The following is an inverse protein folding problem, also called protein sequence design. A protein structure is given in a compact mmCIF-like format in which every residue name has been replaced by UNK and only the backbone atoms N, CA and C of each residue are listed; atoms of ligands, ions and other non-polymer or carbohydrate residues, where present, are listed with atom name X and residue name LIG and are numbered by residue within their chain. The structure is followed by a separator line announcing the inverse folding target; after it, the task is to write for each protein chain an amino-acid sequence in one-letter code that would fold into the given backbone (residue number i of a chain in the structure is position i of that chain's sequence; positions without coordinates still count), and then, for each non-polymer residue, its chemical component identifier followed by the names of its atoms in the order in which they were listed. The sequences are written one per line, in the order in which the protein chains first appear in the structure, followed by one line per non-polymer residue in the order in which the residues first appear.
data_IF_873327304360
#
_entry.id   IF_873327304360
#
_cell.length_a   1.000
_cell.length_b   1.000
_cell.length_c   1.000
_cell.angle_alpha   90.00
_cell.angle_beta   90.00
_cell.angle_gamma   90.00
#
_symmetry.space_group_name_H-M   'P 1'
#
loop_
_entity.id
_entity.type
_entity.pdbx_description
1 polymer ?
#
# COMPACT_ATOMS: atom_id res chain seq x y z
N UNK A 1 -22.34 -6.39 1.50
CA UNK A 1 -21.04 -6.15 0.97
C UNK A 1 -20.40 -5.60 2.69
N UNK A 2 -19.92 -7.07 2.68
CA UNK A 2 -18.77 -6.36 4.17
C UNK A 2 -17.42 -6.63 3.52
N UNK A 3 -16.80 -5.38 3.70
CA UNK A 3 -15.44 -5.56 3.29
C UNK A 3 -14.59 -5.72 4.66
N UNK A 4 -13.65 -7.15 4.62
CA UNK A 4 -13.14 -7.62 5.65
C UNK A 4 -11.60 -7.31 5.66
N UNK A 5 -10.67 -6.88 6.77
CA UNK A 5 -9.27 -7.01 6.47
C UNK A 5 -9.37 -7.75 8.00
N UNK A 6 -8.87 -8.88 7.92
CA UNK A 6 -7.96 -9.81 8.62
C UNK A 6 -6.76 -10.12 8.37
N UNK A 7 -5.98 -10.95 9.73
CA UNK A 7 -4.55 -11.02 9.34
C UNK A 7 -3.87 -11.23 10.79
N UNK A 8 -2.73 -11.03 10.58
CA UNK A 8 -1.84 -11.33 11.81
C UNK A 8 -0.94 -10.28 11.48
N UNK A 9 -0.12 -9.23 12.20
CA UNK A 9 1.46 -8.50 12.09
C UNK A 9 2.10 -8.54 13.01
N UNK A 10 3.43 -8.06 12.97
CA UNK A 10 4.16 -8.14 13.77
C UNK A 10 4.14 -7.38 15.22
N UNK A 11 2.94 -6.94 15.12
CA UNK A 11 2.54 -6.45 16.58
C UNK A 11 1.77 -7.07 17.20
N UNK A 12 0.88 -7.86 16.62
CA UNK A 12 0.35 -9.33 17.26
C UNK A 12 1.02 -10.30 17.37
N UNK A 13 1.72 -10.83 16.26
CA UNK A 13 2.45 -12.35 16.84
C UNK A 13 4.10 -12.19 16.56
N UNK A 14 4.01 -13.07 17.14
CA UNK A 14 6.16 -13.20 17.41
C UNK A 14 6.23 -13.95 15.84
N UNK A 15 7.44 -13.85 15.70
CA UNK A 15 8.17 -14.08 14.30
C UNK A 15 8.13 -15.79 13.79
N UNK A 16 8.03 -16.85 15.15
CA UNK A 16 7.68 -17.93 15.09
C UNK A 16 6.31 -18.54 14.65
N UNK A 17 5.27 -17.66 14.90
CA UNK A 17 4.27 -17.57 14.43
C UNK A 17 3.67 -17.30 13.28
N UNK A 18 4.20 -16.02 12.77
CA UNK A 18 3.76 -15.42 11.49
C UNK A 18 4.93 -16.25 10.14
N UNK A 19 6.09 -16.81 10.42
CA UNK A 19 6.85 -17.61 9.98
C UNK A 19 5.61 -19.44 9.16
N UNK A 20 4.99 -19.60 9.81
CA UNK A 20 4.17 -20.61 10.00
C UNK A 20 3.13 -20.29 8.71
N UNK A 21 2.78 -19.06 8.74
CA UNK A 21 1.58 -18.99 7.88
C UNK A 21 1.77 -17.71 6.65
N UNK A 22 3.58 -17.47 6.97
CA UNK A 22 4.09 -16.65 5.71
C UNK A 22 3.70 -17.44 3.72
N UNK A 23 2.87 -16.85 3.56
CA UNK A 23 2.61 -17.71 1.53
C UNK A 23 3.68 -17.35 1.14
N UNK A 24 3.94 -18.10 0.61
CA UNK A 24 5.14 -18.32 -0.48
C UNK A 24 4.30 -18.29 -1.89
N UNK A 25 5.18 -17.43 -2.77
CA UNK A 25 4.31 -17.39 -3.62
C UNK A 25 3.74 -18.34 -4.75
N UNK A 26 4.46 -19.48 -4.91
CA UNK A 26 4.02 -20.69 -5.28
C UNK A 26 2.51 -21.42 -5.03
N UNK A 27 2.24 -21.16 -3.37
CA UNK A 27 0.86 -21.32 -2.94
C UNK A 27 0.14 -20.14 -2.82
N UNK A 28 0.07 -19.22 -3.20
CA UNK A 28 -0.82 -18.05 -2.98
C UNK A 28 -1.83 -18.28 -4.23
N UNK A 29 -1.71 -18.74 -5.74
CA UNK A 29 -2.87 -19.02 -6.19
C UNK A 29 -3.97 -20.21 -6.11
N UNK A 30 -3.08 -21.18 -5.11
CA UNK A 30 -4.18 -22.35 -5.05
C UNK A 30 -5.07 -21.72 -4.00
N UNK A 31 -4.11 -20.97 -2.91
CA UNK A 31 -5.30 -20.66 -1.23
C UNK A 31 -6.02 -19.56 -1.75
N UNK A 32 -5.93 -18.89 -2.81
CA UNK A 32 -6.62 -18.07 -3.25
C UNK A 32 -7.81 -17.83 -3.97
N UNK A 33 -7.64 -19.17 -4.38
CA UNK A 33 -8.73 -19.73 -5.36
C UNK A 33 -9.83 -21.10 -4.62
N UNK A 34 -8.88 -21.44 -3.30
CA UNK A 34 -9.56 -22.37 -2.52
C UNK A 34 -10.40 -21.29 -1.34
N UNK A 35 -10.07 -19.97 -0.85
CA UNK A 35 -10.62 -19.30 -0.31
C UNK A 35 -11.93 -18.78 -1.51
N UNK A 36 -11.66 -18.40 -2.67
CA UNK A 36 -13.02 -17.97 -2.69
C UNK A 36 -13.58 -18.89 -3.25
N UNK A 37 -13.54 -20.38 -2.83
CA UNK A 37 -14.70 -21.62 -2.66
C UNK A 37 -15.32 -21.17 -1.69
N UNK A 38 -15.08 -20.95 -0.58
CA UNK A 38 -15.51 -20.72 0.77
C UNK A 38 -17.22 -20.30 0.65
N UNK A 39 -18.16 -20.46 1.65
CA UNK A 39 -19.22 -19.94 1.43
C UNK A 39 -19.28 -18.54 2.08
N UNK A 40 -19.77 -17.48 1.08
CA UNK A 40 -20.30 -16.05 1.41
C UNK A 40 -19.04 -15.18 0.90
N UNK A 41 -17.94 -15.97 0.75
CA UNK A 41 -17.11 -15.07 0.27
C UNK A 41 -16.76 -14.94 -1.29
N UNK A 42 -17.07 -14.01 -1.59
CA UNK A 42 -17.46 -13.18 -2.85
C UNK A 42 -15.85 -12.70 -4.02
N UNK A 43 -15.42 -11.80 -3.27
CA UNK A 43 -13.93 -11.35 -4.00
C UNK A 43 -12.98 -11.39 -2.73
N UNK A 44 -11.97 -11.74 -3.06
CA UNK A 44 -10.40 -11.90 -2.12
C UNK A 44 -8.94 -11.50 -2.31
N UNK A 45 -8.24 -10.90 -1.88
CA UNK A 45 -7.02 -10.50 -1.89
C UNK A 45 -5.67 -11.11 -0.82
N UNK A 46 -5.08 -11.42 -1.23
CA UNK A 46 -3.81 -11.88 -0.15
C UNK A 46 -2.61 -11.51 -0.19
N UNK A 47 -2.26 -10.02 1.05
CA UNK A 47 -0.94 -9.95 1.47
C UNK A 47 0.13 -10.77 2.02
N UNK A 48 1.01 -11.04 1.84
CA UNK A 48 2.06 -11.41 2.65
C UNK A 48 3.49 -10.84 2.29
N UNK A 49 3.54 -10.67 3.13
CA UNK A 49 5.28 -9.74 3.46
C UNK A 49 6.21 -10.22 4.97
N UNK A 50 7.38 -9.71 4.95
CA UNK A 50 8.00 -10.47 6.14
C UNK A 50 7.45 -10.39 7.80
N UNK A 51 6.48 -8.73 7.69
CA UNK A 51 5.85 -8.32 8.98
C UNK A 51 4.58 -8.84 8.95
N UNK A 52 3.93 -9.22 7.72
CA UNK A 52 2.28 -9.57 8.07
C UNK A 52 1.41 -10.30 6.94
N UNK A 53 0.73 -11.12 7.73
CA UNK A 53 0.11 -11.79 6.52
C UNK A 53 -1.72 -11.32 6.48
N UNK A 54 -1.93 -10.55 5.12
CA UNK A 54 -3.61 -10.44 5.71
C UNK A 54 -4.73 -10.90 4.38
N UNK A 55 -5.40 -11.26 4.60
CA UNK A 55 -6.45 -11.30 3.64
C UNK A 55 -7.64 -9.92 3.54
N UNK A 56 -7.69 -9.27 2.82
CA UNK A 56 -8.95 -8.53 2.24
C UNK A 56 -9.73 -9.20 1.28
N UNK A 57 -11.11 -9.38 2.03
CA UNK A 57 -12.20 -9.96 0.98
C UNK A 57 -13.59 -9.43 1.22
N UNK A 58 -14.51 -9.56 0.56
CA UNK A 58 -16.03 -9.31 1.02
C UNK A 58 -16.82 -11.05 1.20
N UNK A 59 -16.90 -10.46 2.40
CA UNK A 59 -17.88 -12.04 2.98
C UNK A 59 -18.45 -11.51 4.10
N UNK A 60 -19.56 -12.00 4.17
CA UNK A 60 -20.63 -12.18 5.39
C UNK A 60 -20.46 -12.76 6.50
N UNK A 61 -20.00 -13.77 6.30
CA UNK A 61 -19.02 -14.67 7.32
C UNK A 61 -18.00 -14.99 7.75
N UNK A 62 -17.05 -13.67 8.27
CA UNK A 62 -15.79 -13.32 8.24
C UNK A 62 -15.03 -14.09 9.43
N UNK A 63 -16.00 -14.65 10.10
CA UNK A 63 -15.18 -16.08 11.08
C UNK A 63 -14.92 -17.07 11.03
N UNK A 64 -15.50 -17.76 9.63
CA UNK A 64 -14.82 -18.93 8.96
C UNK A 64 -13.34 -18.74 8.48
N UNK A 65 -13.17 -17.56 7.97
CA UNK A 65 -11.51 -17.01 7.54
C UNK A 65 -10.54 -17.46 8.64
N UNK A 66 -10.85 -17.58 9.80
CA UNK A 66 -9.90 -18.11 10.77
C UNK A 66 -9.44 -19.74 10.74
N UNK A 67 -10.47 -20.52 11.15
CA UNK A 67 -10.67 -21.92 10.89
C UNK A 67 -10.18 -22.33 9.59
N UNK A 68 -10.10 -21.75 8.37
CA UNK A 68 -9.83 -22.04 6.90
C UNK A 68 -8.15 -21.76 7.23
N UNK A 69 -7.84 -20.45 7.36
CA UNK A 69 -6.27 -20.20 7.71
C UNK A 69 -5.63 -21.50 8.36
N UNK A 70 -5.93 -21.63 9.36
CA UNK A 70 -5.27 -22.51 10.12
C UNK A 70 -5.37 -24.07 9.34
N UNK A 71 -6.82 -24.38 8.86
CA UNK A 71 -6.48 -25.80 8.20
C UNK A 71 -5.36 -25.65 6.94
N UNK A 72 -5.61 -24.57 6.09
CA UNK A 72 -4.65 -24.92 5.27
C UNK A 72 -2.76 -24.56 5.76
N UNK A 73 -2.72 -24.50 6.52
CA UNK A 73 -1.38 -24.31 7.10
C UNK A 73 -1.19 -25.56 8.12
N UNK A 74 -2.42 -26.55 8.20
CA UNK A 74 -1.83 -27.98 8.76
C UNK A 74 -2.02 -27.01 10.76
N UNK A 75 -2.81 -26.37 11.03
CA UNK A 75 -2.28 -25.59 11.73
C UNK A 75 -3.57 -25.82 13.12
N UNK A 76 -3.19 -26.08 14.39
CA UNK A 76 -4.74 -25.81 15.30
C UNK A 76 -5.14 -24.36 15.16
N UNK A 77 -6.40 -24.13 15.15
CA UNK A 77 -7.11 -22.82 15.43
C UNK A 77 -6.45 -22.16 16.35
N UNK A 78 -6.11 -22.57 17.47
CA UNK A 78 -5.83 -22.25 18.85
C UNK A 78 -4.65 -21.63 18.89
N UNK A 79 -3.75 -21.93 17.59
CA UNK A 79 -2.40 -20.94 17.83
C UNK A 79 -2.50 -19.92 17.50
N UNK A 80 -3.34 -19.99 16.27
CA UNK A 80 -3.51 -18.60 15.90
C UNK A 80 -4.33 -17.55 15.90
N UNK A 81 -5.63 -18.17 16.85
CA UNK A 81 -6.90 -16.99 17.28
C UNK A 81 -6.25 -16.23 18.48
N UNK A 82 -5.52 -16.38 19.21
CA UNK A 82 -4.87 -15.03 19.69
C UNK A 82 -4.17 -13.92 19.31
N UNK A 83 -3.52 -14.24 17.94
CA UNK A 83 -2.93 -13.54 17.54
C UNK A 83 -3.13 -12.21 15.50
N UNK A 84 -4.82 -12.92 15.56
CA UNK A 84 -5.28 -12.78 14.36
C UNK A 84 -6.57 -11.69 14.97
N UNK A 85 -6.44 -10.72 14.13
CA UNK A 85 -7.75 -9.95 14.09
C UNK A 85 -8.52 -9.86 12.91
N UNK A 86 -9.70 -9.23 13.05
CA UNK A 86 -10.75 -9.04 11.70
C UNK A 86 -11.52 -7.90 11.99
N UNK A 87 -11.25 -6.73 11.00
CA UNK A 87 -11.85 -5.25 10.87
C UNK A 87 -12.79 -5.58 9.89
N UNK A 88 -13.90 -5.38 10.13
CA UNK A 88 -15.14 -5.27 9.49
C UNK A 88 -15.55 -3.78 9.08
N UNK A 89 -16.30 -4.18 7.37
CA UNK A 89 -16.33 -2.12 7.11
C UNK A 89 -16.37 -1.59 6.98
N UNK A 90 -16.28 -0.29 7.33
CA UNK A 90 -15.37 0.98 7.45
C UNK A 90 -14.10 0.16 8.67
N UNK A 91 -13.79 -0.14 9.65
CA UNK A 91 -12.82 -0.65 10.35
C UNK A 91 -11.98 -1.37 9.46
N UNK A 92 -12.35 -2.08 8.15
CA UNK A 92 -11.31 -2.87 7.38
C UNK A 92 -10.85 -1.95 6.29
N UNK A 93 -11.59 -0.60 6.18
CA UNK A 93 -10.95 0.13 5.53
C UNK A 93 -9.85 1.03 6.16
N UNK A 94 -10.25 1.81 7.18
CA UNK A 94 -9.56 2.46 8.06
C UNK A 94 -8.25 1.84 8.01
N UNK A 95 -8.09 0.28 8.32
CA UNK A 95 -7.09 -0.40 8.52
C UNK A 95 -5.99 -0.45 7.41
N UNK A 96 -7.15 -1.19 6.12
CA UNK A 96 -5.69 -0.79 4.74
C UNK A 96 -5.39 0.41 4.66
N UNK A 97 -6.31 1.80 5.18
CA UNK A 97 -5.38 2.93 4.79
C UNK A 97 -4.36 2.88 5.69
N UNK A 98 -4.27 2.39 6.79
CA UNK A 98 -2.90 2.86 7.54
C UNK A 98 -1.95 2.03 7.11
N UNK A 99 -2.52 0.62 6.65
CA UNK A 99 -1.51 -0.08 5.92
C UNK A 99 -0.93 0.55 5.14
N UNK A 100 -1.26 0.70 3.89
CA UNK A 100 -1.32 1.30 2.71
C UNK A 100 -0.60 2.74 2.33
N UNK A 101 -0.64 3.42 3.85
CA UNK A 101 -0.14 4.82 4.23
C UNK A 101 1.22 4.14 4.99
N UNK A 102 1.59 3.30 5.62
CA UNK A 102 3.07 2.74 6.31
C UNK A 102 3.03 3.30 7.71
N UNK A 103 1.51 3.58 8.07
CA UNK A 103 1.86 3.09 9.46
C UNK A 103 1.52 2.29 10.22
N UNK A 104 1.55 1.47 10.12
CA UNK A 104 1.25 0.19 10.82
C UNK A 104 2.60 -0.88 9.97
N UNK A 105 3.45 -0.31 10.05
CA UNK A 105 4.96 -0.56 9.80
C UNK A 105 5.73 -0.63 10.65
N UNK A 106 6.51 -1.83 10.30
CA UNK A 106 7.67 -1.70 11.87
C UNK A 106 8.54 0.05 11.63
N UNK A 107 8.70 -0.44 10.26
CA UNK A 107 9.39 0.92 9.62
C UNK A 107 8.75 1.83 9.24
N UNK A 108 7.84 2.97 10.19
CA UNK A 108 7.34 3.86 10.01
C UNK A 108 7.34 4.98 8.65
N UNK A 109 6.39 4.49 7.49
CA UNK A 109 6.60 5.47 6.28
C UNK A 109 7.36 4.58 5.16
N UNK A 110 7.51 3.37 5.33
CA UNK A 110 8.07 2.90 4.32
C UNK A 110 7.39 2.35 3.22
N UNK A 111 7.52 3.23 2.45
CA UNK A 111 7.36 3.18 0.92
C UNK A 111 6.95 1.71 0.58
N UNK A 112 7.68 0.73 0.66
CA UNK A 112 7.53 -0.53 0.11
C UNK A 112 6.31 -1.65 0.60
N UNK A 113 5.66 -1.39 1.64
CA UNK A 113 3.98 -1.97 1.64
C UNK A 113 3.11 -1.35 0.83
N UNK A 114 2.90 -0.39 0.56
CA UNK A 114 1.88 0.38 -1.01
C UNK A 114 2.67 -0.01 -2.06
N UNK A 115 3.86 -0.83 -2.31
CA UNK A 115 4.29 -1.61 -3.51
C UNK A 115 3.55 -2.54 -3.46
N UNK A 116 4.39 -3.75 -1.96
CA UNK A 116 3.59 -4.75 -1.83
C UNK A 116 2.22 -5.10 -1.98
N UNK A 117 1.75 -4.17 -1.23
CA UNK A 117 -0.21 -4.47 -1.79
C UNK A 117 -0.73 -4.06 -3.28
N UNK A 118 0.07 -3.44 -3.77
CA UNK A 118 -0.12 -3.48 -5.74
C UNK A 118 -0.11 -4.81 -6.42
N UNK A 119 0.70 -5.20 -5.74
CA UNK A 119 1.77 -6.43 -6.58
C UNK A 119 0.60 -7.43 -5.62
N UNK A 120 -0.20 -7.77 -4.65
CA UNK A 120 -0.88 -8.75 -4.46
C UNK A 120 -2.14 -8.03 -4.66
N UNK A 121 -2.91 -6.94 -4.98
CA UNK A 121 -3.64 -6.37 -5.84
C UNK A 121 -3.88 -6.73 -6.88
N UNK A 122 -2.56 -6.59 -8.01
CA UNK A 122 -2.71 -6.77 -9.23
C UNK A 122 -2.69 -8.44 -9.75
N UNK A 123 -2.34 -8.92 -8.50
CA UNK A 123 -2.07 -10.81 -8.72
C UNK A 123 -3.41 -10.68 -8.13
N UNK A 124 -4.27 -10.93 -7.40
CA UNK A 124 -5.89 -11.06 -7.50
C UNK A 124 -6.43 -10.98 -8.31
N UNK A 125 -6.13 -9.88 -9.01
CA UNK A 125 -6.64 -9.23 -10.56
C UNK A 125 -6.70 -10.42 -11.19
N UNK A 126 -5.52 -10.51 -11.82
CA UNK A 126 -5.25 -11.69 -12.55
C UNK A 126 -5.65 -12.67 -12.74
N UNK A 127 -5.88 -13.46 -11.60
CA UNK A 127 -6.07 -14.88 -11.14
C UNK A 127 -8.09 -14.81 -10.97
N UNK A 128 -8.52 -13.63 -11.15
CA UNK A 128 -10.38 -13.08 -10.95
C UNK A 128 -10.92 -13.14 -9.83
N UNK A 129 -10.34 -12.92 -8.68
CA UNK A 129 -10.76 -13.13 -7.14
C UNK A 129 -10.99 -11.83 -6.87
N UNK A 130 -10.61 -10.87 -7.64
CA UNK A 130 -11.32 -9.73 -7.45
C UNK A 130 -12.11 -9.26 -8.65
N UNK A 131 -13.06 -8.78 -8.04
CA UNK A 131 -13.78 -8.35 -9.08
C UNK A 131 -14.67 -6.76 -9.15
N UNK A 132 -15.92 -6.37 -8.63
CA UNK A 132 -15.79 -4.82 -8.67
C UNK A 132 -15.97 -4.34 -7.18
N UNK A 133 -16.75 -4.92 -6.03
CA UNK A 133 -16.47 -4.78 -4.91
C UNK A 133 -14.99 -4.46 -4.40
N UNK A 134 -14.41 -5.59 -4.34
CA UNK A 134 -12.49 -5.34 -4.00
C UNK A 134 -11.79 -3.54 -4.66
N UNK A 135 -12.32 -4.14 -6.12
CA UNK A 135 -12.00 -3.43 -7.35
C UNK A 135 -11.73 -1.44 -6.79
N UNK A 136 -12.95 -1.21 -6.58
CA UNK A 136 -13.50 0.04 -6.13
C UNK A 136 -12.51 0.51 -4.98
N UNK A 137 -12.76 -0.53 -3.96
CA UNK A 137 -11.75 -0.11 -2.25
C UNK A 137 -10.56 0.43 -2.67
N UNK A 138 -10.10 -0.83 -2.90
CA UNK A 138 -8.44 -0.84 -3.47
C UNK A 138 -7.70 0.38 -4.33
N UNK A 139 -8.58 0.68 -5.53
CA UNK A 139 -8.32 1.86 -6.31
C UNK A 139 -8.44 3.15 -5.37
N UNK A 140 -9.35 3.47 -4.38
CA UNK A 140 -9.45 4.92 -3.50
C UNK A 140 -8.70 4.48 -2.43
N UNK A 141 -8.17 3.43 -1.88
CA UNK A 141 -7.33 3.24 -0.91
C UNK A 141 -5.98 3.81 -1.18
N UNK A 142 -5.57 3.26 -2.59
CA UNK A 142 -4.19 3.51 -3.55
C UNK A 142 -4.38 5.17 -3.96
N UNK A 143 -4.82 5.26 -3.74
CA UNK A 143 -5.05 7.09 -4.45
C UNK A 143 -5.04 8.25 -2.90
N UNK A 144 -5.84 7.94 -1.78
CA UNK A 144 -6.29 8.56 -0.87
C UNK A 144 -4.62 8.15 0.13
N UNK A 145 -4.34 6.71 -0.08
CA UNK A 145 -2.82 6.41 0.85
C UNK A 145 -1.78 7.86 0.18
N UNK A 146 -1.73 8.09 -0.97
CA UNK A 146 -0.73 8.72 -2.01
C UNK A 146 -1.06 10.07 -1.41
N UNK A 147 -2.28 10.50 -1.32
CA UNK A 147 -2.65 11.78 -0.57
C UNK A 147 -2.49 12.29 0.74
N UNK A 148 -2.63 11.30 1.89
CA UNK A 148 -2.29 10.85 3.20
C UNK A 148 -0.05 11.39 2.99
N UNK A 149 0.08 9.97 2.36
CA UNK A 149 1.59 10.43 2.16
C UNK A 149 2.30 11.50 2.01
N UNK A 150 1.49 12.25 1.10
CA UNK A 150 2.17 13.63 0.31
C UNK A 150 1.93 15.20 1.56
N UNK A 151 0.51 14.66 2.31
CA UNK A 151 0.35 16.03 2.91
C UNK A 151 0.36 15.80 4.38
N UNK A 152 0.76 14.05 5.40
CA UNK A 152 1.14 13.82 6.65
C UNK A 152 2.70 14.18 6.74
N UNK A 153 3.20 14.16 5.33
CA UNK A 153 5.09 14.09 5.23
C UNK A 153 5.68 12.69 5.67
N UNK A 154 4.88 11.24 6.25
CA UNK A 154 4.78 10.19 6.37
C UNK A 154 6.33 9.49 5.52
N UNK A 155 6.14 10.12 4.58
CA UNK A 155 6.66 9.37 3.35
C UNK A 155 8.25 10.33 2.86
N UNK A 156 8.48 10.92 3.28
CA UNK A 156 9.53 11.72 3.30
C UNK A 156 10.88 11.45 3.74
N UNK A 157 10.60 10.66 5.20
CA UNK A 157 11.87 9.92 5.44
C UNK A 157 12.11 8.72 5.90
N UNK A 158 12.48 7.78 4.77
CA UNK A 158 12.65 6.02 5.09
C UNK A 158 12.90 5.61 6.39
N UNK A 159 13.02 4.91 7.14
CA UNK A 159 13.42 4.76 8.19
C UNK A 159 14.41 3.19 8.25
N UNK A 160 14.83 3.16 7.40
CA UNK A 160 16.31 2.26 7.34
C UNK A 160 17.18 2.62 7.40
N UNK A 161 18.22 1.84 8.64
CA UNK A 161 19.49 2.05 8.28
C UNK A 161 19.95 2.18 6.95
N UNK A 162 20.27 1.53 6.22
CA UNK A 162 20.73 1.86 4.92
C UNK A 162 20.35 3.39 4.06
N UNK A 163 19.31 4.06 4.97
CA UNK A 163 18.86 5.28 4.09
C UNK A 163 19.22 5.72 4.92
N UNK A 164 19.71 6.07 6.36
CA UNK A 164 19.92 7.30 6.71
C UNK A 164 21.81 7.21 6.79
N UNK A 165 22.09 5.92 6.40
CA UNK A 165 23.67 5.91 6.06
C UNK A 165 24.02 6.63 4.11
N UNK A 166 22.74 6.52 3.82
CA UNK A 166 22.88 6.85 2.35
C UNK A 166 22.65 9.05 2.85
N UNK A 167 21.70 9.27 3.39
CA UNK A 167 21.81 10.75 3.97
C UNK A 167 23.01 11.12 4.97
N UNK A 168 23.86 10.47 5.28
CA UNK A 168 24.84 10.81 6.18
C UNK A 168 26.43 11.09 5.04
N UNK A 169 26.45 10.30 3.75
CA UNK A 169 27.17 9.96 3.15
C UNK A 169 26.71 11.57 1.71
N UNK A 170 25.36 11.63 1.65
CA UNK A 170 24.97 12.61 0.89
C UNK A 170 25.41 14.23 1.69
N UNK A 171 25.44 14.00 3.05
CA UNK A 171 25.99 15.61 3.33
C UNK A 171 27.39 16.10 3.44
N UNK A 172 28.18 14.65 3.07
CA UNK A 172 29.68 14.70 3.23
C UNK A 172 29.97 14.84 2.00
N UNK A 173 29.18 14.59 0.79
CA UNK A 173 29.85 14.30 -0.35
C UNK A 173 28.76 14.64 -1.04
N UNK A 174 29.19 16.09 -1.75
CA UNK A 174 27.97 17.07 -2.28
C UNK A 174 28.15 16.57 -3.97
N UNK A 175 29.02 15.99 -3.90
CA UNK A 175 28.87 15.65 -5.80
C UNK A 175 29.17 13.90 -5.59
N UNK A 176 27.83 13.23 -6.30
CA UNK A 176 27.98 11.60 -5.97
C UNK A 176 28.77 11.25 -7.36
N UNK A 177 28.87 12.23 -8.58
CA UNK A 177 28.96 11.19 -9.72
C UNK A 177 30.63 10.71 -9.80
N UNK A 178 31.99 10.69 -9.11
CA UNK A 178 32.88 10.30 -9.57
C UNK A 178 32.81 9.77 -7.72
N UNK A 179 32.23 9.62 -6.81
CA UNK A 179 32.33 8.63 -5.70
C UNK A 179 32.37 7.80 -5.97
N UNK A 180 33.58 6.73 -5.52
CA UNK A 180 34.01 5.56 -5.53
C UNK A 180 33.31 4.48 -4.27
N UNK A 181 32.27 4.18 -4.38
CA UNK A 181 31.72 3.36 -3.25
C UNK A 181 32.13 1.74 -3.24
N UNK A 182 33.17 1.22 -1.91
CA UNK A 182 33.34 0.12 -1.79
C UNK A 182 31.96 -0.69 -1.04
N UNK A 183 31.47 -1.72 -1.37
CA UNK A 183 30.46 -2.19 -0.47
C UNK A 183 31.00 -3.65 0.24
N UNK A 184 31.10 -3.66 1.13
CA UNK A 184 31.86 -5.36 1.79
C UNK A 184 30.53 -5.88 2.43
N UNK A 185 30.02 -6.94 2.03
CA UNK A 185 28.91 -7.60 2.05
C UNK A 185 27.69 -7.64 0.96
N UNK A 186 27.07 -8.75 1.28
CA UNK A 186 25.93 -8.82 0.02
C UNK A 186 24.70 -9.01 0.49
N UNK A 187 24.22 -8.67 1.63
CA UNK A 187 23.21 -8.88 2.37
C UNK A 187 21.80 -8.24 2.50
N UNK A 188 21.03 -8.32 2.52
CA UNK A 188 19.94 -7.14 1.97
C UNK A 188 20.27 -5.84 2.79
N UNK A 189 21.03 -5.54 3.81
CA UNK A 189 21.14 -3.99 4.24
C UNK A 189 22.17 -3.62 2.97
N UNK A 190 23.33 -4.64 2.72
CA UNK A 190 24.03 -4.00 1.90
C UNK A 190 23.75 -3.41 0.38
N UNK A 191 22.78 -4.45 0.37
CA UNK A 191 21.73 -4.50 -1.33
C UNK A 191 20.86 -2.94 -1.31
N UNK A 192 20.68 -2.79 0.02
CA UNK A 192 19.29 -1.28 -0.34
C UNK A 192 20.57 -0.23 0.22
N UNK A 193 21.69 0.15 0.71
CA UNK A 193 22.29 0.73 0.61
C UNK A 193 23.06 1.37 -0.62
N UNK A 194 23.32 -0.23 -1.79
CA UNK A 194 23.43 0.27 -3.06
C UNK A 194 22.68 0.72 -3.38
N UNK A 195 21.21 0.42 -3.75
CA UNK A 195 20.16 0.79 -4.27
C UNK A 195 20.31 2.41 -3.86
N UNK A 196 19.86 2.95 -3.09
CA UNK A 196 20.22 4.19 -2.76
C UNK A 196 21.07 4.35 -2.89
N UNK A 197 22.18 4.81 -2.86
CA UNK A 197 23.36 5.35 -3.61
C UNK A 197 23.04 5.96 -5.22
N UNK A 198 23.01 4.20 -5.80
CA UNK A 198 22.90 4.55 -7.15
C UNK A 198 21.58 5.36 -7.45
N UNK A 199 20.69 5.25 -7.09
CA UNK A 199 19.45 6.70 -7.14
C UNK A 199 19.86 7.89 -6.97
N UNK A 200 20.90 8.31 -5.98
CA UNK A 200 21.42 9.59 -5.88
C UNK A 200 22.48 10.00 -6.92
N UNK A 201 22.94 8.53 -8.00
CA UNK A 201 23.50 9.42 -8.66
C UNK A 201 25.44 8.58 -8.84
N UNK A 202 25.08 7.84 -7.66
CA UNK A 202 26.62 7.08 -7.68
C UNK A 202 26.86 5.92 -8.85
N UNK A 203 28.12 6.01 -9.28
CA UNK A 203 28.42 5.09 -10.39
C UNK A 203 29.48 3.81 -10.37
N UNK A 204 30.30 4.35 -9.45
CA UNK A 204 31.21 3.70 -9.45
C UNK A 204 31.23 2.85 -7.74
N UNK A 205 31.00 1.72 -8.29
CA UNK A 205 30.44 0.44 -6.86
C UNK A 205 31.57 -0.48 -7.09
N UNK A 206 32.14 -0.76 -5.94
CA UNK A 206 33.36 -2.21 -5.89
C UNK A 206 32.37 -2.98 -4.69
N UNK A 207 32.19 -4.50 -5.15
CA UNK A 207 31.21 -5.05 -4.27
C UNK A 207 32.03 -6.34 -3.29
N UNK A 208 32.77 -6.71 -2.52
CA UNK A 208 33.28 -7.38 -1.95
C UNK A 208 32.38 -8.23 -1.43
N UNK A 209 32.25 -9.93 -1.74
CA UNK A 209 31.84 -10.84 -0.34
C UNK A 209 32.28 -12.13 -0.10
N UNK A 210 32.23 -12.68 0.76
CA UNK A 210 32.80 -14.18 0.92
C UNK A 210 32.52 -14.88 -0.15
N UNK A 211 31.55 -15.31 -0.80
CA UNK A 211 31.28 -15.73 -1.86
C UNK A 211 30.74 -15.04 -2.88
N UNK A 212 31.80 -15.39 -3.95
CA UNK A 212 32.40 -14.41 -5.27
C UNK A 212 31.13 -13.71 -5.67
N UNK A 213 30.28 -15.05 -6.43
CA UNK A 213 28.43 -15.19 -6.73
C UNK A 213 27.57 -14.19 -5.91
N UNK A 214 27.51 -14.22 -4.98
CA UNK A 214 26.83 -13.05 -4.33
C UNK A 214 27.18 -11.81 -4.73
N UNK A 215 28.57 -11.17 -4.54
CA UNK A 215 29.05 -10.42 -5.03
C UNK A 215 28.65 -10.07 -6.32
N UNK A 216 28.55 -10.71 -7.42
CA UNK A 216 28.61 -10.66 -8.99
C UNK A 216 27.16 -10.06 -9.03
N UNK A 217 26.03 -10.80 -8.48
CA UNK A 217 24.75 -10.69 -8.04
C UNK A 217 24.59 -9.29 -7.67
N UNK A 218 24.96 -9.02 -7.00
CA UNK A 218 24.93 -7.36 -6.27
C UNK A 218 25.64 -6.10 -7.47
N UNK A 219 27.00 -6.49 -8.01
CA UNK A 219 27.55 -6.04 -8.38
C UNK A 219 26.94 -5.55 -10.30
N UNK A 220 26.05 -6.41 -10.63
CA UNK A 220 25.44 -6.65 -11.89
C UNK A 220 24.20 -5.76 -11.84
N UNK A 221 23.63 -5.36 -10.85
CA UNK A 221 22.37 -4.89 -10.47
C UNK A 221 22.46 -3.33 -10.82
N UNK A 222 24.29 -2.96 -10.41
CA UNK A 222 24.44 -1.33 -10.10
C UNK A 222 25.67 -1.27 -11.41
N UNK A 223 25.88 -1.97 -12.53
CA UNK A 223 27.33 -1.72 -13.02
C UNK A 223 28.18 -1.75 -12.19
N UNK A 224 28.51 -2.32 -10.82
CA UNK A 224 30.13 -2.42 -10.13
C UNK A 224 30.58 -3.72 -10.84
N UNK A 225 32.31 -3.45 -9.75
CA UNK A 225 33.06 -4.66 -9.65
C UNK A 225 33.06 -5.88 -8.93
N UNK A 226 33.15 -7.29 -9.02
CA UNK A 226 32.71 -7.94 -7.94
C UNK A 226 34.24 -8.80 -7.44
N UNK A 227 34.18 -8.73 -6.24
CA UNK A 227 35.78 -8.75 -5.73
C UNK A 227 34.91 -9.63 -4.53
N UNK A 228 36.55 -10.55 -3.91
CA UNK A 228 36.13 -11.45 -2.75
C UNK A 228 37.36 -10.44 -1.50
N UNK A 229 36.19 -11.04 -0.54
CA UNK A 229 36.77 -10.60 1.09
C UNK A 229 38.35 -10.00 1.19
N UNK A 230 39.61 -11.38 -0.12
CA UNK A 230 40.60 -11.40 0.15
C UNK A 230 41.35 -10.28 -0.57
N UNK A 231 40.42 -9.85 -1.95
CA UNK A 231 40.92 -8.91 -2.66
C UNK A 231 40.82 -7.22 -1.54
N UNK A 232 40.32 -6.82 -0.45
CA UNK A 232 40.27 -5.94 0.07
C UNK A 232 41.43 -5.31 0.23
N UNK A 233 42.37 -5.39 0.46
CA UNK A 233 44.24 -5.12 0.76
C UNK A 233 44.18 -4.37 -0.49
N UNK A 234 44.03 -5.04 -1.54
CA UNK A 234 44.36 -4.36 -2.96
C UNK A 234 43.30 -3.15 -3.44
N UNK A 235 42.32 -3.34 -3.26
CA UNK A 235 40.91 -2.37 -3.50
C UNK A 235 41.03 -1.33 -2.53
N UNK A 236 41.13 -1.17 -1.41
CA UNK A 236 40.81 -0.02 -0.31
C UNK A 236 41.32 1.09 -0.64
N UNK A 237 42.27 1.08 -1.10
CA UNK A 237 42.73 2.62 -1.38
C UNK A 237 42.08 3.56 -3.07
N UNK A 238 41.53 2.64 -3.62
CA UNK A 238 40.40 3.00 -4.36
C UNK A 238 39.16 3.65 -4.35
N UNK A 239 38.96 3.30 -2.96
CA UNK A 239 37.64 3.52 -2.79
C UNK A 239 37.43 4.62 -1.70
N UNK A 240 36.36 5.83 -1.71
CA UNK A 240 36.55 7.13 -0.69
C UNK A 240 35.18 7.10 -0.11
N UNK A 241 34.22 6.19 0.09
CA UNK A 241 33.16 5.57 0.65
C UNK A 241 33.60 4.14 1.23
N UNK A 242 33.70 3.53 2.37
CA UNK A 242 33.65 2.20 2.53
C UNK A 242 32.40 1.94 3.07
N UNK A 243 31.69 0.75 2.92
CA UNK A 243 30.79 0.43 3.90
C UNK A 243 30.72 -0.73 3.74
N UNK A 244 30.76 -1.76 5.44
CA UNK A 244 30.49 -2.78 5.44
C UNK A 244 29.45 -3.19 6.39
N UNK A 245 28.54 -4.46 5.99
CA UNK A 245 27.44 -5.01 6.19
C UNK A 245 27.82 -6.67 5.82
N UNK A 246 28.18 -6.92 6.95
CA UNK A 246 28.88 -8.52 7.21
C UNK A 246 28.39 -9.18 8.65
N UNK A 247 28.16 -10.60 8.28
CA UNK A 247 28.21 -11.19 9.68
C UNK A 247 29.42 -11.63 10.26
N UNK A 248 30.18 -10.67 10.01
CA UNK A 248 31.88 -11.49 10.57
C UNK A 248 31.59 -11.22 12.16
N UNK A 249 32.24 -12.56 12.76
CA UNK A 249 32.18 -12.65 14.04
C UNK A 249 33.58 -11.66 14.88
N UNK A 250 34.52 -11.15 14.16
CA UNK A 250 35.62 -10.72 14.38
C UNK A 250 35.93 -9.74 13.51
N UNK A 251 36.20 -7.71 13.92
CA UNK A 251 37.09 -7.41 13.17
C UNK A 251 38.24 -7.62 12.24
N UNK A 252 38.01 -7.64 10.39
CA UNK A 252 38.84 -7.80 9.60
C UNK A 252 39.00 -6.64 8.93
N UNK A 253 39.27 -5.24 9.11
CA UNK A 253 39.41 -3.86 8.92
C UNK A 253 40.29 -3.55 9.83
N UNK A 254 41.57 -3.98 10.40
CA UNK A 254 42.18 -3.48 11.26
C UNK A 254 42.95 -1.85 10.31
N UNK A 255 43.93 -0.99 11.56
CA UNK A 255 44.37 -0.12 11.67
C UNK A 255 45.72 0.26 10.38
N UNK A 256 46.35 -1.01 10.08
CA UNK A 256 47.54 -1.17 9.80
C UNK A 256 46.94 -0.93 8.48
N UNK A 257 45.92 -1.71 7.99
CA UNK A 257 45.50 -1.83 6.72
C UNK A 257 45.39 -0.94 5.94
N UNK A 258 44.27 0.24 7.52
CA UNK A 258 43.91 1.78 6.05
C UNK A 258 44.90 2.44 6.75
N UNK A 259 45.61 2.69 7.23
CA UNK A 259 47.11 3.52 7.59
C UNK A 259 47.72 3.29 5.91
N UNK A 260 47.74 1.48 5.35
CA UNK A 260 48.49 1.53 4.10
C UNK A 260 47.49 1.98 2.99
N UNK A 261 46.53 1.66 3.19
CA UNK A 261 45.55 2.33 1.76
C UNK A 261 45.70 3.44 1.87
N UNK A 262 45.40 5.02 3.02
CA UNK A 262 45.87 6.05 3.15
C UNK A 262 47.11 6.53 2.35
N UNK A 263 48.40 5.75 2.91
CA UNK A 263 49.50 6.45 1.89
C UNK A 263 50.02 5.67 0.73
N UNK A 264 48.81 5.06 0.10
CA UNK A 264 48.77 5.04 -1.30
C UNK A 264 47.84 6.03 -2.25
N UNK A 265 46.96 6.86 -1.28
CA UNK A 265 46.20 7.77 -1.85
C UNK A 265 46.42 9.37 -1.25
N UNK A 266 47.98 8.98 -1.02
CA UNK A 266 48.24 10.43 -0.53
C UNK A 266 47.50 11.50 0.64
N UNK A 267 47.35 10.60 1.31
CA UNK A 267 46.88 10.97 2.70
C UNK A 267 45.00 11.63 2.30
N UNK A 268 44.73 11.60 1.21
CA UNK A 268 42.79 11.68 0.88
C UNK A 268 42.00 11.18 1.68
N UNK A 269 41.31 11.75 2.58
CA UNK A 269 40.44 11.63 3.16
C UNK A 269 39.37 10.05 3.19
N UNK A 270 38.64 9.25 3.82
CA UNK A 270 38.34 8.46 3.77
C UNK A 270 37.17 8.26 4.02
N UNK A 271 35.64 7.67 4.21
CA UNK A 271 34.55 7.64 4.58
C UNK A 271 34.54 5.78 4.93
N UNK A 272 34.27 5.89 6.42
CA UNK A 272 33.76 4.39 6.38
C UNK A 272 32.69 4.13 7.37
N UNK A 273 31.49 3.31 7.31
CA UNK A 273 30.32 3.33 7.85
C UNK A 273 30.13 1.77 8.17
N UNK A 274 30.40 1.23 9.22
CA UNK A 274 30.31 -0.07 9.79
C UNK A 274 28.99 -0.59 10.29
N UNK A 275 28.02 -1.22 9.34
CA UNK A 275 26.47 -1.89 9.62
C UNK A 275 26.48 -2.92 10.02
N UNK A 276 27.77 -3.82 10.25
CA UNK A 276 27.27 -4.89 10.97
C UNK A 276 27.74 -5.44 12.24
N UNK A 277 26.99 -6.18 13.18
CA UNK A 277 26.92 -6.43 14.18
C UNK A 277 27.07 -7.91 14.62
N UNK A 278 28.63 -8.48 15.04
CA UNK A 278 29.57 -7.80 15.63
C UNK A 278 30.20 -6.78 14.60
N UNK A 279 30.80 -5.84 14.60
CA UNK A 279 31.69 -4.85 14.18
C UNK A 279 32.89 -5.34 13.38
N UNK A 280 32.73 -5.06 11.85
CA UNK A 280 33.83 -5.40 10.80
C UNK A 280 35.05 -4.71 11.24
N UNK A 281 34.79 -3.24 11.29
CA UNK A 281 36.01 -2.20 11.46
C UNK A 281 36.70 -2.51 12.67
N UNK A 282 38.14 -2.33 12.90
CA UNK A 282 38.60 -2.27 14.61
C UNK A 282 38.10 -1.04 15.11
N UNK A 283 38.17 -0.28 16.37
CA UNK A 283 37.28 0.78 16.57
C UNK A 283 39.07 2.03 16.01
N UNK A 284 40.39 1.54 16.74
CA UNK A 284 41.06 2.47 16.60
C UNK A 284 41.54 3.05 15.06
N UNK A 285 40.99 2.52 13.77
CA UNK A 285 41.02 2.94 12.77
C UNK A 285 40.10 4.57 12.30
N UNK A 286 39.79 4.42 13.48
CA UNK A 286 38.95 5.92 13.77
C UNK A 286 39.44 6.88 14.67
N UNK A 287 40.91 6.51 14.64
CA UNK A 287 41.66 7.91 15.65
C UNK A 287 42.84 8.18 14.81
N UNK A 288 42.42 7.54 13.01
CA UNK A 288 43.71 8.07 11.91
C UNK A 288 43.30 9.63 11.57
N UNK A 289 43.63 10.87 11.45
CA UNK A 289 42.82 12.17 10.99
C UNK A 289 42.12 11.66 9.94
N UNK A 290 42.63 11.15 8.69
CA UNK A 290 41.87 11.42 7.55
C UNK A 290 41.14 10.22 7.27
N UNK A 291 40.41 9.99 8.53
CA UNK A 291 39.35 8.54 8.95
C UNK A 291 38.16 9.34 9.77
N UNK A 292 36.91 9.23 8.78
CA UNK A 292 35.82 9.53 9.28
C UNK A 292 35.18 8.31 9.17
N UNK A 293 34.89 7.69 10.78
CA UNK A 293 34.40 6.12 11.13
C UNK A 293 33.07 6.46 11.68
N UNK A 294 32.18 5.79 11.21
CA UNK A 294 30.76 5.68 11.42
C UNK A 294 30.29 4.34 11.78
N UNK A 295 29.64 4.03 12.97
CA UNK A 295 28.92 2.81 13.09
C UNK A 295 27.03 2.97 13.20
N UNK A 296 26.57 1.52 13.35
CA UNK A 296 25.03 1.50 13.56
C UNK A 296 24.48 2.52 14.55
N UNK A 297 25.36 2.43 15.65
CA UNK A 297 24.41 3.23 16.83
C UNK A 297 24.73 5.15 16.45
N UNK A 298 25.81 4.96 15.41
CA UNK A 298 26.10 6.59 15.18
C UNK A 298 24.60 6.99 14.61
N UNK A 299 24.40 6.25 13.53
CA UNK A 299 22.96 6.23 12.87
C UNK A 299 21.62 5.95 13.41
N UNK A 300 21.68 5.54 14.39
CA UNK A 300 20.92 5.04 15.61
C UNK A 300 20.43 6.33 16.32
N UNK A 301 21.55 7.22 16.83
CA UNK A 301 21.66 8.71 17.28
C UNK A 301 20.74 9.72 16.27
N UNK A 302 21.27 9.64 14.83
CA UNK A 302 20.80 10.76 14.27
C UNK A 302 19.15 9.91 13.88
N UNK A 303 18.84 8.73 13.65
CA UNK A 303 17.48 8.22 13.16
C UNK A 303 16.31 8.27 14.63
N UNK A 304 16.90 8.85 16.31
CA UNK A 304 16.61 9.09 17.18
C UNK A 304 16.14 10.60 17.00
N UNK A 305 16.77 11.63 16.59
CA UNK A 305 16.47 13.00 16.09
C UNK A 305 14.98 13.04 15.23
N UNK A 306 15.20 12.31 14.42
CA UNK A 306 13.98 12.52 13.84
C UNK A 306 12.74 11.91 14.39
N UNK A 307 12.45 11.19 15.53
CA UNK A 307 11.40 10.41 16.02
C UNK A 307 10.09 11.62 16.55
N UNK A 308 10.30 12.75 16.79
CA UNK A 308 9.30 13.94 17.13
C UNK A 308 8.83 13.91 15.99
N UNK A 309 9.43 14.74 15.05
CA UNK A 309 8.58 14.45 13.77
C UNK A 309 7.74 13.85 13.01
N UNK A 310 8.48 12.83 13.70
CA UNK A 310 7.75 11.28 12.81
C UNK A 310 6.70 11.06 13.53
N UNK A 311 6.61 11.31 14.76
CA UNK A 311 5.56 11.60 15.69
C UNK A 311 4.13 12.44 15.08
N UNK A 312 4.43 13.56 15.04
CA UNK A 312 3.67 14.37 14.38
C UNK A 312 3.22 14.19 12.62
N UNK A 313 4.33 13.75 12.32
CA UNK A 313 3.70 13.23 10.60
C UNK A 313 2.69 12.02 11.05
N UNK A 314 2.93 10.94 11.89
CA UNK A 314 2.15 10.14 12.02
C UNK A 314 0.78 10.57 12.31
N UNK A 315 0.47 11.51 13.80
CA UNK A 315 -0.58 11.91 14.28
C UNK A 315 -1.16 12.72 13.35
N UNK A 316 -0.49 13.17 12.03
CA UNK A 316 -1.24 13.99 10.70
C UNK A 316 -1.87 12.66 10.32
N UNK A 317 -1.05 11.52 9.60
CA UNK A 317 -1.64 10.78 8.62
C UNK A 317 -2.60 10.26 9.28
N UNK A 318 -2.73 9.84 10.80
CA UNK A 318 -3.83 9.46 11.15
C UNK A 318 -5.38 10.48 10.98
N UNK A 319 -5.05 11.78 11.37
CA UNK A 319 -6.21 12.58 11.03
C UNK A 319 -6.80 12.54 9.40
N UNK A 320 -5.85 12.60 8.44
CA UNK A 320 -6.01 12.49 7.19
C UNK A 320 -6.38 10.94 6.97
N UNK A 321 -6.20 10.02 7.70
CA UNK A 321 -6.91 8.86 6.96
C UNK A 321 -8.56 8.69 7.72
N UNK A 322 -8.72 9.65 8.84
CA UNK A 322 -9.97 9.20 9.57
C UNK A 322 -11.00 10.45 8.20
N UNK A 323 -10.07 11.66 7.61
CA UNK A 323 -10.59 12.30 7.07
C UNK A 323 -11.04 11.41 5.73
N UNK A 324 -10.05 10.51 4.96
CA UNK A 324 -9.87 9.82 3.67
C UNK A 324 -11.07 8.90 4.21
N UNK A 325 -11.20 8.35 4.81
CA UNK A 325 -12.38 7.13 5.42
C UNK A 325 -13.94 7.70 5.36
N UNK A 326 -13.94 9.07 6.30
CA UNK A 326 -15.35 9.72 5.59
C UNK A 326 -15.59 10.18 4.42
N UNK A 327 -14.33 10.81 3.43
CA UNK A 327 -14.60 10.84 2.00
C UNK A 327 -15.22 9.40 1.30
N UNK A 328 -14.36 8.43 1.70
CA UNK A 328 -15.45 7.04 1.23
C UNK A 328 -16.33 6.75 1.11
N UNK A 329 -16.73 6.99 2.50
CA UNK A 329 -18.33 6.52 2.94
C UNK A 329 -19.15 7.70 2.78
N UNK A 330 -18.91 8.62 1.74
CA UNK A 330 -19.78 9.59 1.38
C UNK A 330 -19.83 9.13 -0.29
N UNK A 331 -18.60 9.22 -0.51
CA UNK A 331 -18.73 8.59 -2.03
C UNK A 331 -19.07 6.97 -2.34
N UNK A 332 -19.28 5.92 -1.64
CA UNK A 332 -19.61 4.79 -1.87
C UNK A 332 -21.30 4.86 -1.28
N UNK A 333 -21.65 6.33 -0.66
CA UNK A 333 -23.29 6.13 0.01
C UNK A 333 -24.00 6.73 -1.66
N UNK A 334 -22.93 7.71 -2.47
CA UNK A 334 -23.32 8.14 -3.91
C UNK A 334 -23.60 7.41 -4.79
N UNK A 335 -22.51 6.47 -4.70
CA UNK A 335 -22.68 5.13 -5.49
C UNK A 335 -24.16 4.25 -5.81
N UNK A 336 -24.51 4.02 -4.71
CA UNK A 336 -26.08 3.41 -3.99
C UNK A 336 -26.93 4.22 -4.64
N UNK A 337 -27.08 5.68 -4.17
CA UNK A 337 -27.92 6.75 -4.90
C UNK A 337 -28.26 6.45 -6.49
N UNK A 338 -26.76 6.49 -7.19
CA UNK A 338 -26.78 6.11 -8.64
C UNK A 338 -27.50 5.10 -8.86
N UNK A 339 -27.70 3.83 -8.37
CA UNK A 339 -28.21 2.82 -8.76
C UNK A 339 -29.91 2.98 -8.73
N UNK A 340 -30.48 3.03 -7.72
CA UNK A 340 -31.74 3.50 -7.27
C UNK A 340 -32.19 4.95 -8.61
N UNK A 341 -31.22 5.55 -8.99
CA UNK A 341 -31.53 6.64 -10.14
C UNK A 341 -31.67 6.43 -11.33
N UNK A 342 -30.67 5.04 -11.69
CA UNK A 342 -30.64 4.57 -13.12
C UNK A 342 -32.07 3.77 -13.06
N UNK A 343 -32.31 2.77 -11.96
CA UNK A 343 -33.51 1.86 -12.31
C UNK A 343 -35.12 2.53 -11.89
N UNK A 344 -34.94 3.81 -11.62
CA UNK A 344 -36.19 4.57 -11.27
C UNK A 344 -36.15 4.99 -13.08
N UNK A 345 -34.93 5.96 -13.52
CA UNK A 345 -35.04 6.36 -14.93
C UNK A 345 -35.29 5.43 -16.03
N UNK A 346 -34.84 4.09 -15.89
CA UNK A 346 -35.24 2.94 -16.74
C UNK A 346 -36.48 2.54 -16.94
N UNK A 347 -37.02 2.56 -15.13
CA UNK A 347 -38.64 1.70 -15.33
C UNK A 347 -39.27 2.76 -15.84
N UNK A 348 -39.52 4.58 -15.71
CA UNK A 348 -40.11 5.57 -16.21
C UNK A 348 -39.75 5.65 -18.21
N UNK A 349 -38.49 5.38 -18.25
CA UNK A 349 -38.88 5.28 -20.07
C UNK A 349 -39.49 3.70 -20.47
N UNK A 350 -39.42 2.60 -19.82
CA UNK A 350 -39.65 1.72 -20.12
C UNK A 350 -41.23 1.83 -20.16
N UNK A 351 -41.74 2.26 -19.41
CA UNK A 351 -43.71 3.06 -19.30
C UNK A 351 -43.78 4.11 -20.58
N UNK A 352 -42.91 5.09 -20.56
CA UNK A 352 -43.43 6.09 -21.47
C UNK A 352 -42.92 5.26 -22.89
N UNK A 353 -42.38 4.33 -23.27
CA UNK A 353 -42.48 3.67 -24.55
C UNK A 353 -43.55 2.71 -24.65
N UNK A 354 -44.07 2.39 -23.77
CA UNK A 354 -45.53 1.01 -24.21
C UNK A 354 -46.40 2.44 -24.64
N UNK A 355 -46.49 3.52 -23.43
CA UNK A 355 -47.70 4.56 -24.26
C UNK A 355 -47.10 5.06 -25.52
N UNK A 356 -46.03 5.57 -25.37
CA UNK A 356 -46.01 5.65 -27.06
C UNK A 356 -45.94 4.74 -28.31
N UNK A 357 -45.97 3.66 -28.12
CA UNK A 357 -46.25 2.74 -28.84
C UNK A 357 -47.82 2.41 -29.16
N UNK A 358 -48.69 2.19 -27.87
CA UNK A 358 -50.09 2.60 -28.06
C UNK A 358 -50.71 3.33 -28.82
N UNK A 359 -49.92 4.90 -28.61
CA UNK A 359 -50.62 5.62 -29.27
C UNK A 359 -49.89 6.05 -31.19
N UNK A 360 -48.82 5.44 -31.84
CA UNK A 360 -48.21 5.25 -32.72
C UNK A 360 -49.24 4.22 -33.31
N UNK A 361 -50.07 2.82 -33.04
CA UNK A 361 -50.89 2.04 -33.12
C UNK A 361 -52.33 2.27 -32.79
N UNK A 362 -52.73 3.62 -32.76
CA UNK A 362 -53.79 4.35 -32.61
C UNK A 362 -53.33 5.14 -33.89
N UNK A 363 -52.71 5.98 -34.56
CA UNK A 363 -52.93 6.75 -34.99
C UNK A 363 -52.91 5.96 -36.16
N UNK A 364 -51.82 4.35 -36.27
CA UNK A 364 -51.81 3.90 -37.66
C UNK A 364 -53.27 3.15 -37.96
N UNK A 365 -53.94 3.13 -37.02
CA UNK A 365 -55.25 2.74 -37.32
C UNK A 365 -56.25 3.80 -37.73
N UNK A 366 -55.98 5.26 -37.98
CA UNK A 366 -56.94 6.19 -38.36
C UNK A 366 -57.56 6.92 -37.31
N UNK A 367 -57.13 6.83 -35.90
CA UNK A 367 -57.34 8.01 -35.15
C UNK A 367 -57.16 9.58 -35.16
N UNK A 368 -57.66 10.27 -34.85
CA UNK A 368 -57.79 11.35 -35.04
C UNK A 368 -56.46 11.78 -34.13
N UNK A 369 -55.49 12.30 -34.72
CA UNK A 369 -54.37 13.16 -34.03
C UNK A 369 -54.37 13.68 -32.81
N UNK A 370 -55.09 14.66 -32.92
CA UNK A 370 -55.24 15.45 -31.76
C UNK A 370 -55.96 14.55 -30.13
N UNK A 371 -56.83 13.74 -30.60
CA UNK A 371 -57.45 13.16 -29.36
C UNK A 371 -56.26 11.95 -28.64
N UNK A 372 -55.39 11.35 -29.98
CA UNK A 372 -54.29 10.51 -29.72
C UNK A 372 -53.48 11.07 -28.82
N UNK A 373 -53.21 12.09 -29.20
CA UNK A 373 -51.63 12.65 -29.01
C UNK A 373 -52.13 13.98 -26.60
N UNK A 374 -53.74 13.93 -26.61
CA UNK A 374 -53.84 14.27 -25.23
C UNK A 374 -54.54 13.28 -24.65
N UNK A 375 -54.57 11.88 -25.06
CA UNK A 375 -54.59 10.86 -24.27
C UNK A 375 -53.12 9.97 -23.87
N UNK A 376 -52.58 10.28 -25.17
CA UNK A 376 -51.32 9.84 -24.93
C UNK A 376 -50.47 10.36 -23.61
N UNK A 377 -50.82 11.64 -23.67
CA UNK A 377 -50.12 12.99 -22.64
C UNK A 377 -50.50 12.48 -21.06
N UNK A 378 -51.98 12.63 -20.96
CA UNK A 378 -52.66 12.16 -19.81
C UNK A 378 -52.20 10.84 -19.08
N UNK A 379 -52.35 10.05 -19.64
CA UNK A 379 -51.97 8.62 -19.26
C UNK A 379 -50.58 8.57 -19.26
N UNK A 380 -49.51 9.20 -19.98
CA UNK A 380 -48.61 9.13 -19.69
C UNK A 380 -48.02 9.89 -17.65
N UNK A 381 -48.54 11.26 -17.60
CA UNK A 381 -48.07 11.96 -16.91
C UNK A 381 -49.16 11.24 -15.85
N UNK A 382 -50.59 10.35 -15.56
CA UNK A 382 -50.65 9.77 -14.71
C UNK A 382 -50.15 8.47 -14.16
N UNK A 383 -48.97 7.77 -15.06
CA UNK A 383 -48.82 6.76 -14.93
C UNK A 383 -47.20 7.05 -14.11
N UNK A 384 -46.78 7.91 -14.81
CA UNK A 384 -45.35 8.34 -14.21
C UNK A 384 -45.72 8.84 -13.03
N UNK A 385 -46.34 9.71 -12.30
CA UNK A 385 -47.04 10.18 -11.21
C UNK A 385 -47.76 9.35 -10.16
N UNK A 386 -48.00 7.49 -10.54
CA UNK A 386 -48.35 6.86 -9.63
C UNK A 386 -47.53 6.58 -8.55
N UNK A 387 -46.83 5.83 -9.21
CA UNK A 387 -45.76 4.89 -7.82
C UNK A 387 -45.68 5.97 -6.79
N UNK A 388 -44.94 7.26 -7.11
CA UNK A 388 -44.66 8.42 -6.24
C UNK A 388 -46.12 8.63 -5.15
N UNK A 389 -47.07 8.32 -5.82
CA UNK A 389 -47.91 9.44 -5.23
C UNK A 389 -48.65 8.05 -4.35
N UNK A 390 -48.71 6.78 -4.27
CA UNK A 390 -49.24 5.32 -3.90
C UNK A 390 -47.90 5.47 -2.49
N UNK A 391 -46.70 5.66 -2.73
CA UNK A 391 -45.43 5.72 -1.85
C UNK A 391 -46.03 7.03 -0.74
N UNK A 392 -46.24 7.66 -1.37
CA UNK A 392 -46.25 9.15 -0.02
C UNK A 392 -47.45 8.87 0.46
N UNK A 393 -48.81 8.18 -0.05
CA UNK A 393 -50.03 7.85 1.27
C UNK A 393 -49.29 6.88 1.65
N UNK A 394 -48.98 6.14 1.49
CA UNK A 394 -48.24 4.54 2.58
C UNK A 394 -47.48 5.41 3.45
N UNK A 395 -46.27 6.13 2.98
CA UNK A 395 -45.66 6.44 3.75
C UNK A 395 -46.06 7.05 5.08
N UNK A 396 -47.43 8.06 4.69
CA UNK A 396 -48.28 8.67 5.68
C UNK A 396 -48.77 7.96 6.53
N UNK A 397 -49.72 6.58 6.27
CA UNK A 397 -50.08 5.80 7.03
C UNK A 397 -49.06 4.80 7.82
N UNK A 398 -47.96 4.98 7.67
CA UNK A 398 -47.07 4.14 7.98
C UNK A 398 -45.92 5.19 9.57
N UNK A 399 -46.70 6.54 9.56
CA UNK A 399 -45.60 7.47 10.36
C UNK A 399 -44.36 7.50 9.89
N UNK A 400 -43.74 7.63 8.52
CA UNK A 400 -42.35 7.59 8.08
C UNK A 400 -42.21 9.25 7.80
N UNK A 401 -42.33 10.17 8.56
CA UNK A 401 -42.01 12.33 8.33
C UNK A 401 -40.99 11.56 7.89
N UNK A 402 -39.72 10.84 7.60
CA UNK A 402 -38.63 11.80 7.14
C UNK A 402 -38.77 11.32 5.76
N UNK A 403 -39.78 10.90 5.00
CA UNK A 403 -40.22 10.86 3.42
C UNK A 403 -40.60 11.63 3.23
N UNK A 404 -41.79 12.88 4.02
CA UNK A 404 -42.19 13.98 3.45
C UNK A 404 -41.16 14.85 3.29
N UNK A 405 -40.02 14.97 4.29
CA UNK A 405 -38.81 16.10 4.00
C UNK A 405 -38.00 15.56 2.95
N UNK A 406 -37.55 14.27 2.48
CA UNK A 406 -36.91 13.94 1.40
C UNK A 406 -37.89 14.26 0.27
N UNK A 407 -38.80 13.94 -0.02
CA UNK A 407 -40.36 14.53 -1.23
C UNK A 407 -40.15 16.21 -1.14
N UNK A 408 -40.08 16.78 0.01
CA UNK A 408 -39.90 18.16 -0.24
C UNK A 408 -38.27 18.86 -0.90
N UNK A 409 -37.56 17.93 -0.64
CA UNK A 409 -36.21 18.23 -1.16
C UNK A 409 -36.13 17.43 -2.46
N UNK A 410 -36.26 16.50 -2.98
CA UNK A 410 -36.60 16.12 -4.47
C UNK A 410 -37.27 16.74 -5.20
N UNK A 411 -38.59 17.36 -4.85
CA UNK A 411 -39.66 18.02 -5.89
C UNK A 411 -39.68 19.61 -5.86
N UNK A 412 -38.94 19.97 -5.08
CA UNK A 412 -38.28 21.79 -4.69
C UNK A 412 -37.27 21.85 -5.82
N UNK A 413 -37.46 22.45 -6.93
CA UNK A 413 -36.59 23.04 -7.86
C UNK A 413 -35.30 23.88 -7.19
N UNK A 414 -35.07 24.21 -6.35
CA UNK A 414 -34.51 25.58 -6.18
C UNK A 414 -33.31 25.09 -5.88
N UNK A 415 -32.54 23.71 -5.96
CA UNK A 415 -31.00 23.59 -5.79
C UNK A 415 -30.50 23.50 -7.43
N UNK A 416 -29.83 24.66 -7.87
CA UNK A 416 -29.30 24.74 -8.72
C UNK A 416 -27.79 23.60 -9.00
N UNK A 417 -28.20 23.18 -10.05
CA UNK A 417 -27.33 21.63 -10.41
C UNK A 417 -25.79 21.76 -10.85
N UNK A 418 -25.21 22.05 -10.84
CA UNK A 418 -23.70 22.05 -11.42
C UNK A 418 -23.45 21.11 -12.51
N UNK A 419 -24.27 20.14 -12.91
CA UNK A 419 -23.92 19.21 -13.37
C UNK A 419 -24.91 19.34 -15.01
N UNK A 420 -24.86 20.47 -15.69
CA UNK A 420 -25.36 20.68 -16.99
C UNK A 420 -24.29 20.89 -17.63
N UNK A 421 -23.45 19.88 -18.21
CA UNK A 421 -22.71 18.88 -19.40
C UNK A 421 -22.01 18.00 -19.17
N UNK A 422 -22.77 17.12 -19.71
CA UNK A 422 -22.25 15.58 -20.30
C UNK A 422 -23.34 15.24 -21.54
N UNK A 423 -23.13 15.57 -22.56
CA UNK A 423 -23.45 15.06 -23.83
C UNK A 423 -23.06 13.70 -24.10
#
# INVERSE_FOLDING_TARGET
MVFVACGLNHETAPLTVREKIALPLAMQDKLLNELIRLPAVNEAAMLSTCNRTEIYCDTEEPENIVPWLAYQHELAPELLSPYLYIHHGHHGIRHTLRVASGLDSMMLGEPQILGQMKQAYQYACQLGTVKTTLRSVFQYIFSASKRIRNRSGIGKNPVSVAYAAVQLIGQLFPSQNDLQVFIIGSGETATLVAKYLHKQGVKRFLIASRTREHAQQLASDFGGEALTIGDIPQYLSQADVVISATACPLPFINKSLVEHALSKRAQNPMFFLDLAVPRDIEADVGELEAVHLYNIDDLQSMITKGMDERRSAARQAEQLIDCELDNYIRWHRSLRAKEVICDYRNHMQVLAQKELQRAQDKLSAGYCQDSVLREFCERLVNKLVHHPTVGFRQAALDGREELFDLARYLFNPLVQSPYEEIS
#
